data_IF_593624910400
#
_entry.id   IF_593624910400
#
_cell.length_a   1.000
_cell.length_b   1.000
_cell.length_c   1.000
_cell.angle_alpha   90.00
_cell.angle_beta   90.00
_cell.angle_gamma   90.00
#
_symmetry.space_group_name_H-M   'P 1'
#
loop_
_entity.id
_entity.type
_entity.pdbx_description
1 polymer ?
#
# COMPACT_ATOMS: atom_id res chain seq x y z
N UNK A 1 -11.30 19.58 -9.65
CA UNK A 1 -10.73 18.54 -9.39
C UNK A 1 -9.89 18.54 -8.36
N UNK A 2 -10.29 17.45 -7.29
CA UNK A 2 -9.80 17.89 -5.46
C UNK A 2 -8.16 17.35 -6.08
N UNK A 3 -7.31 18.36 -5.75
CA UNK A 3 -5.83 17.76 -6.19
C UNK A 3 -5.02 17.04 -5.23
N UNK A 4 -5.99 16.91 -4.02
CA UNK A 4 -5.08 16.48 -2.74
C UNK A 4 -5.94 15.25 -2.08
N UNK A 5 -5.90 13.85 -3.01
CA UNK A 5 -6.10 12.61 -2.60
C UNK A 5 -4.86 11.81 -2.10
N UNK A 6 -5.10 10.69 -1.27
CA UNK A 6 -3.76 9.93 -1.22
C UNK A 6 -4.60 8.38 -0.71
N UNK A 7 -3.54 7.07 -0.82
CA UNK A 7 -3.96 6.07 -0.87
C UNK A 7 -3.05 5.49 0.66
N UNK A 8 -3.83 5.05 1.32
CA UNK A 8 -2.96 4.39 2.48
C UNK A 8 -2.90 2.70 1.82
N UNK A 9 -1.65 2.76 2.30
CA UNK A 9 -0.53 0.91 2.44
C UNK A 9 -0.22 0.51 3.86
N UNK A 10 -0.82 -0.92 4.00
CA UNK A 10 -0.55 -1.08 5.15
C UNK A 10 0.94 -1.49 5.47
N UNK A 11 1.66 -1.29 6.29
CA UNK A 11 2.81 -2.25 6.48
C UNK A 11 3.45 -2.66 7.75
N UNK A 12 4.54 -3.24 8.11
CA UNK A 12 4.67 -3.72 8.99
C UNK A 12 5.86 -2.90 9.78
N UNK A 13 5.54 -3.49 11.05
CA UNK A 13 7.15 -2.27 12.31
C UNK A 13 8.27 -2.17 11.35
N UNK A 14 9.06 -3.39 11.18
CA UNK A 14 9.96 -3.36 10.06
C UNK A 14 10.15 -2.36 8.93
N UNK A 15 9.44 -2.38 8.42
CA UNK A 15 9.25 -1.60 7.04
C UNK A 15 8.67 -0.08 7.31
N UNK A 16 8.18 0.21 8.40
CA UNK A 16 8.03 1.17 9.17
C UNK A 16 9.22 1.98 9.72
N UNK A 17 10.20 1.26 10.11
CA UNK A 17 11.78 1.41 10.77
C UNK A 17 12.29 1.77 9.87
N UNK A 18 12.41 1.09 9.29
CA UNK A 18 13.36 1.05 7.47
C UNK A 18 12.92 2.70 6.79
N UNK A 19 11.26 2.82 6.68
CA UNK A 19 10.92 4.13 6.16
C UNK A 19 11.27 5.00 6.90
N UNK A 20 11.10 5.24 8.48
CA UNK A 20 11.30 6.59 9.32
C UNK A 20 12.59 7.10 9.12
N UNK A 21 13.81 6.13 9.05
CA UNK A 21 15.30 6.43 8.89
C UNK A 21 15.74 7.35 7.70
N UNK A 22 15.18 6.67 6.82
CA UNK A 22 15.45 7.33 5.66
C UNK A 22 14.75 8.56 5.40
N UNK A 23 13.82 8.68 5.30
CA UNK A 23 12.70 9.81 5.66
C UNK A 23 13.08 10.88 6.14
N UNK A 24 13.65 10.64 7.96
CA UNK A 24 14.69 11.59 8.80
C UNK A 24 15.78 12.69 8.25
N UNK A 25 16.56 11.63 7.41
CA UNK A 25 17.53 11.48 7.18
C UNK A 25 18.77 11.85 8.41
N UNK A 26 19.02 10.94 9.14
CA UNK A 26 19.56 11.48 10.11
C UNK A 26 20.76 10.11 10.45
N UNK A 27 20.50 9.13 9.33
CA UNK A 27 21.47 8.12 9.48
C UNK A 27 21.52 7.53 8.34
N UNK A 28 22.97 6.90 7.92
CA UNK A 28 23.69 6.83 6.94
C UNK A 28 23.17 5.21 6.63
N UNK A 29 22.24 5.35 5.77
CA UNK A 29 21.61 3.60 4.99
C UNK A 29 22.30 2.78 4.18
N UNK A 30 23.79 3.76 3.90
CA UNK A 30 24.46 3.23 2.68
C UNK A 30 24.78 1.44 2.41
N UNK A 31 24.95 1.20 3.40
CA UNK A 31 24.93 -0.02 4.11
C UNK A 31 23.91 -1.10 4.34
N UNK A 32 22.91 -0.54 4.22
CA UNK A 32 21.68 -1.64 4.58
C UNK A 32 21.50 -2.26 2.82
N UNK A 33 20.48 -3.36 3.44
CA UNK A 33 20.45 -4.10 2.08
C UNK A 33 19.89 -3.76 0.98
N UNK A 34 19.16 -2.84 1.08
CA UNK A 34 18.22 -2.29 -0.09
C UNK A 34 19.50 -1.16 -0.84
N UNK A 35 20.24 -0.09 -0.69
CA UNK A 35 20.69 0.37 -1.03
C UNK A 35 22.20 -0.61 -1.65
N UNK A 36 22.28 -1.58 -0.84
CA UNK A 36 23.74 -2.25 -1.22
C UNK A 36 22.90 -3.49 -2.13
N UNK A 37 21.87 -3.47 -2.37
CA UNK A 37 21.71 -4.43 -3.83
C UNK A 37 21.32 -3.68 -4.54
N UNK A 38 20.83 -2.73 -4.64
CA UNK A 38 20.66 -1.22 -5.61
C UNK A 38 22.42 -1.16 -6.33
N UNK A 39 23.10 -1.04 -5.10
CA UNK A 39 24.31 -0.71 -5.74
C UNK A 39 24.85 -1.85 -6.31
N UNK A 40 24.63 -3.32 -6.21
CA UNK A 40 25.13 -4.30 -6.56
C UNK A 40 24.47 -4.83 -7.91
N UNK A 41 23.07 -4.13 -8.54
CA UNK A 41 22.37 -4.09 -9.65
C UNK A 41 22.53 -2.58 -10.01
N UNK A 42 23.00 -1.83 -10.81
CA UNK A 42 22.82 -0.90 -11.33
C UNK A 42 21.95 -0.71 -12.04
N UNK A 43 21.54 -1.38 -12.62
CA UNK A 43 20.22 -1.14 -13.68
C UNK A 43 18.79 -1.30 -12.31
N UNK A 44 18.98 -1.36 -11.04
CA UNK A 44 17.82 -1.03 -10.38
C UNK A 44 17.68 0.45 -10.22
N UNK A 45 17.39 1.31 -11.12
CA UNK A 45 17.00 2.74 -11.24
C UNK A 45 15.78 3.06 -12.04
N UNK A 46 15.46 4.10 -11.71
CA UNK A 46 14.18 4.68 -12.33
C UNK A 46 14.23 4.98 -13.69
N UNK A 47 15.33 4.58 -14.44
CA UNK A 47 15.81 4.32 -16.21
C UNK A 47 15.11 2.66 -16.27
N UNK A 48 15.13 1.70 -15.90
CA UNK A 48 15.14 0.62 -15.84
C UNK A 48 13.68 0.25 -15.03
N UNK A 49 13.31 0.13 -14.49
CA UNK A 49 12.19 0.09 -13.70
C UNK A 49 11.07 1.25 -12.97
N UNK A 50 10.12 0.49 -12.70
CA UNK A 50 8.88 1.25 -12.05
C UNK A 50 8.11 0.07 -11.43
N UNK A 51 7.31 0.74 -10.33
CA UNK A 51 6.49 0.49 -9.69
C UNK A 51 5.15 0.35 -9.99
N UNK A 52 4.22 -0.78 -10.20
CA UNK A 52 2.82 -0.80 -10.71
C UNK A 52 2.30 -1.34 -9.36
N UNK A 53 0.57 -0.49 -8.99
CA UNK A 53 0.03 -1.42 -8.40
C UNK A 53 -1.40 -1.17 -8.95
N UNK A 54 -1.28 -2.67 -9.25
CA UNK A 54 -2.31 -3.34 -10.26
C UNK A 54 -3.41 -3.82 -9.67
N UNK A 55 -3.79 -3.67 -8.31
CA UNK A 55 -4.96 -4.17 -7.47
C UNK A 55 -4.94 -3.96 -6.30
N UNK A 56 -5.96 -4.90 -5.72
CA UNK A 56 -6.22 -5.20 -4.46
C UNK A 56 -6.75 -6.44 -4.38
N UNK A 57 -6.35 -7.50 -3.22
CA UNK A 57 -6.89 -8.70 -2.89
C UNK A 57 -6.26 -8.76 -1.46
N UNK A 58 -7.81 -9.22 -0.70
CA UNK A 58 -7.84 -9.16 1.09
C UNK A 58 -7.02 -8.09 1.56
N UNK A 59 -6.93 -7.17 1.05
CA UNK A 59 -6.49 -5.76 1.72
C UNK A 59 -4.94 -5.95 1.47
N UNK A 60 -4.55 -6.23 0.40
CA UNK A 60 -3.08 -6.36 0.25
C UNK A 60 -3.12 -6.05 -1.25
N UNK A 61 -2.39 -4.61 -1.40
CA UNK A 61 -1.89 -4.26 -2.98
C UNK A 61 -0.90 -5.06 -3.50
N UNK A 62 -1.30 -5.58 -4.68
CA UNK A 62 -0.94 -6.54 -5.91
C UNK A 62 0.10 -5.60 -6.56
N UNK A 63 1.19 -5.85 -5.98
CA UNK A 63 2.27 -4.42 -6.65
C UNK A 63 3.15 -5.51 -7.88
N UNK A 64 3.98 -4.79 -8.34
CA UNK A 64 4.50 -5.38 -9.63
C UNK A 64 6.10 -4.35 -9.73
N UNK A 65 7.32 -4.72 -9.58
CA UNK A 65 8.25 -4.07 -10.39
C UNK A 65 8.66 -4.76 -11.56
N UNK A 66 8.44 -3.67 -12.83
CA UNK A 66 8.18 -3.32 -14.30
C UNK A 66 9.57 -3.25 -14.74
N UNK A 67 10.31 -3.99 -15.11
CA UNK A 67 11.73 -3.70 -16.06
C UNK A 67 11.16 -3.17 -17.68
N UNK A 68 11.14 -1.89 -17.77
CA UNK A 68 11.30 -0.80 -18.99
C UNK A 68 12.17 -1.28 -20.14
N UNK A 69 13.01 -2.15 -20.05
CA UNK A 69 13.92 -3.31 -21.18
C UNK A 69 13.01 -3.98 -21.75
N UNK A 70 12.86 -5.13 -20.68
CA UNK A 70 12.12 -6.27 -21.46
C UNK A 70 10.42 -6.43 -20.82
N UNK A 71 9.90 -5.58 -20.21
CA UNK A 71 8.67 -5.18 -19.94
C UNK A 71 8.69 -6.75 -18.92
N UNK A 72 9.26 -6.97 -18.30
CA UNK A 72 9.33 -8.34 -17.48
C UNK A 72 9.00 -7.66 -15.79
N UNK A 73 8.00 -8.30 -15.23
CA UNK A 73 7.24 -8.26 -14.13
C UNK A 73 7.61 -8.87 -13.16
N UNK A 74 7.75 -8.58 -11.36
CA UNK A 74 8.06 -9.14 -10.85
C UNK A 74 7.41 -8.45 -9.26
N UNK A 75 6.51 -9.97 -8.85
CA UNK A 75 5.62 -9.44 -7.93
C UNK A 75 6.63 -9.11 -6.74
N UNK A 76 5.95 -8.02 -6.04
CA UNK A 76 6.81 -7.20 -4.72
C UNK A 76 5.42 -7.03 -3.70
N UNK A 77 6.21 -7.18 -2.72
CA UNK A 77 4.56 -6.37 -1.14
C UNK A 77 4.72 -5.17 -1.76
N UNK A 78 3.55 -4.38 -1.25
CA UNK A 78 3.67 -3.19 -1.51
C UNK A 78 4.13 -2.23 -0.73
N UNK A 79 4.08 -2.59 0.51
CA UNK A 79 5.25 -1.80 1.69
C UNK A 79 6.91 -1.69 1.17
N UNK A 80 7.35 -2.96 0.79
CA UNK A 80 8.83 -2.89 0.18
C UNK A 80 9.06 -2.46 -1.30
N UNK A 81 7.64 -2.38 -1.97
CA UNK A 81 7.84 -1.58 -3.06
C UNK A 81 8.12 -0.34 -3.02
N UNK A 82 7.27 0.61 -1.70
CA UNK A 82 7.50 1.97 -1.46
C UNK A 82 8.90 1.84 -0.98
N UNK A 83 9.37 1.20 -0.12
CA UNK A 83 10.66 1.15 0.53
C UNK A 83 11.71 1.32 -0.54
N UNK A 84 11.61 0.12 -1.94
CA UNK A 84 12.84 -0.10 -2.73
C UNK A 84 12.71 1.52 -3.48
N UNK A 85 11.43 1.79 -3.82
CA UNK A 85 10.86 2.84 -4.58
C UNK A 85 11.96 4.55 -4.07
N UNK A 86 11.50 4.24 -2.51
CA UNK A 86 12.20 5.41 -2.00
C UNK A 86 13.88 5.70 -1.91
N UNK A 87 14.35 4.26 -2.13
CA UNK A 87 15.77 3.85 -2.07
C UNK A 87 16.29 3.98 -3.47
N UNK A 88 15.52 3.47 -5.03
CA UNK A 88 16.05 3.41 -5.66
C UNK A 88 15.47 4.62 -6.87
N UNK A 89 15.02 5.69 -6.27
CA UNK A 89 14.21 6.53 -6.77
C UNK A 89 13.43 6.27 -7.86
N UNK A 90 12.41 5.26 -7.63
CA UNK A 90 11.48 4.68 -8.75
C UNK A 90 10.58 5.26 -9.36
N UNK A 91 10.08 5.16 -10.02
CA UNK A 91 8.71 5.77 -9.88
C UNK A 91 7.27 5.03 -9.65
N UNK A 92 6.34 5.45 -9.09
CA UNK A 92 5.39 4.24 -8.59
C UNK A 92 3.92 5.01 -9.34
N UNK A 93 3.31 3.92 -10.17
CA UNK A 93 2.29 3.75 -10.84
C UNK A 93 1.20 3.03 -9.89
N UNK A 94 -0.39 3.62 -10.97
CA UNK A 94 -1.37 2.71 -10.27
C UNK A 94 -2.34 2.77 -11.02
N UNK A 95 -3.13 2.12 -11.34
CA UNK A 95 -4.43 1.84 -12.07
C UNK A 95 -4.99 2.93 -12.12
N UNK A 96 -5.80 3.92 -12.80
CA UNK A 96 -6.45 4.73 -12.25
C UNK A 96 -8.01 4.30 -12.27
N UNK A 97 -8.81 3.31 -12.13
CA UNK A 97 -9.24 2.94 -11.97
C UNK A 97 -9.59 2.37 -10.06
N UNK A 98 -8.31 2.11 -9.98
CA UNK A 98 -8.13 1.59 -8.86
C UNK A 98 -7.44 2.77 -7.97
N UNK A 99 -7.10 3.35 -8.73
CA UNK A 99 -7.04 5.12 -7.09
C UNK A 99 -8.51 5.76 -7.24
N UNK A 100 -9.14 5.66 -8.16
CA UNK A 100 -10.40 6.05 -7.18
C UNK A 100 -11.42 5.52 -6.83
N UNK A 101 -10.98 4.41 -6.16
CA UNK A 101 -11.99 3.80 -5.94
C UNK A 101 -11.21 3.42 -4.32
N UNK A 102 -10.15 3.48 -4.34
CA UNK A 102 -9.17 3.06 -2.77
C UNK A 102 -8.69 4.90 -2.73
N UNK A 103 -8.56 5.73 -3.35
CA UNK A 103 -7.86 6.77 -2.88
C UNK A 103 -9.13 7.72 -1.44
N UNK A 104 -8.43 8.50 -1.13
CA UNK A 104 -9.47 9.02 -0.03
C UNK A 104 -9.40 10.66 -0.17
N UNK A 105 -9.93 11.66 0.19
CA UNK A 105 -9.57 12.89 0.29
C UNK A 105 -8.85 13.04 1.46
N UNK A 106 -7.50 14.40 1.22
CA UNK A 106 -6.23 14.72 2.00
C UNK A 106 -7.23 15.07 2.99
N UNK A 107 -7.85 15.17 4.36
CA UNK A 107 -8.57 15.62 5.53
C UNK A 107 -6.88 15.95 6.71
N UNK A 108 -6.22 17.15 6.04
CA UNK A 108 -5.15 17.89 6.74
C UNK A 108 -5.14 17.93 8.00
N UNK A 109 -6.82 18.24 8.68
CA UNK A 109 -6.92 18.80 9.89
C UNK A 109 -7.28 17.45 10.98
N UNK A 110 -7.21 15.91 10.82
CA UNK A 110 -7.19 15.04 11.44
C UNK A 110 -6.27 14.11 11.29
N UNK A 111 -5.68 13.63 12.23
CA UNK A 111 -4.46 12.57 12.98
C UNK A 111 -4.82 11.65 12.19
N UNK A 112 -6.00 10.94 11.74
CA UNK A 112 -6.77 9.86 11.18
C UNK A 112 -6.11 9.54 9.37
N UNK A 113 -5.90 8.72 9.25
CA UNK A 113 -5.73 8.38 7.81
C UNK A 113 -7.39 7.68 7.54
N UNK A 114 -7.92 8.19 6.82
CA UNK A 114 -9.40 7.30 6.13
C UNK A 114 -8.40 6.21 5.81
N UNK A 115 -8.44 4.81 5.80
CA UNK A 115 -8.47 3.93 5.20
C UNK A 115 -9.72 3.52 4.63
N UNK A 116 -10.05 2.44 3.42
CA UNK A 116 -10.93 2.22 2.68
C UNK A 116 -11.09 1.05 3.19
N UNK A 117 -12.15 0.87 3.36
CA UNK A 117 -12.82 -0.97 3.97
C UNK A 117 -11.97 -1.72 3.31
N UNK A 118 -12.14 -1.57 2.00
CA UNK A 118 -11.14 -3.02 1.01
C UNK A 118 -9.82 -3.26 1.19
N UNK A 119 -9.04 -2.27 2.11
CA UNK A 119 -7.83 -1.71 2.48
C UNK A 119 -7.29 -2.84 4.20
N UNK A 120 -8.66 -2.98 4.51
CA UNK A 120 -8.53 -3.58 6.18
C UNK A 120 -8.08 -4.91 5.99
N UNK A 121 -7.35 -5.50 6.80
CA UNK A 121 -7.02 -6.65 6.97
C UNK A 121 -8.54 -7.54 7.75
N UNK A 122 -8.42 -8.72 7.84
CA UNK A 122 -9.65 -9.62 8.59
C UNK A 122 -9.73 -9.45 10.17
N UNK A 123 -8.74 -8.73 10.79
CA UNK A 123 -8.92 -9.08 12.13
C UNK A 123 -9.45 -7.04 12.48
N UNK A 124 -8.56 -6.17 11.74
CA UNK A 124 -9.30 -5.08 11.53
C UNK A 124 -10.63 -4.67 10.96
N UNK A 125 -11.09 -5.36 10.11
CA UNK A 125 -12.29 -5.33 9.83
C UNK A 125 -13.42 -5.78 10.70
N UNK A 126 -13.16 -6.89 11.63
CA UNK A 126 -13.90 -7.13 12.58
C UNK A 126 -13.97 -6.70 14.18
N UNK A 127 -12.83 -5.51 14.61
CA UNK A 127 -12.70 -4.43 15.01
C UNK A 127 -13.31 -3.78 14.87
N UNK A 128 -13.27 -2.95 13.47
CA UNK A 128 -14.70 -2.15 12.81
C UNK A 128 -16.21 -2.31 12.95
N UNK A 129 -16.08 -3.82 12.69
CA UNK A 129 -18.02 -4.09 12.65
C UNK A 129 -18.52 -3.57 14.41
N UNK A 130 -17.58 -4.34 15.47
CA UNK A 130 -17.51 -4.35 16.47
C UNK A 130 -17.82 -2.81 17.44
N UNK A 131 -17.01 -1.87 16.35
CA UNK A 131 -16.94 -0.64 16.71
C UNK A 131 -18.39 0.16 16.40
N UNK A 132 -18.56 -0.26 15.25
CA UNK A 132 -19.83 0.44 14.27
C UNK A 132 -20.87 0.09 15.11
N UNK A 133 -21.09 -1.23 15.45
CA UNK A 133 -22.52 -1.56 16.38
C UNK A 133 -22.29 -0.88 17.95
N UNK A 134 -21.12 -0.73 18.36
CA UNK A 134 -21.51 0.30 19.32
C UNK A 134 -21.72 1.71 18.96
N UNK A 135 -20.94 2.06 17.94
CA UNK A 135 -21.68 3.33 17.66
C UNK A 135 -23.33 3.55 17.48
N UNK A 136 -23.84 2.67 17.12
CA UNK A 136 -25.63 2.39 16.52
C UNK A 136 -25.32 2.60 14.65
N UNK A 137 -24.35 2.85 14.11
CA UNK A 137 -24.21 2.72 12.85
C UNK A 137 -23.78 1.99 11.65
N UNK A 138 -25.38 1.27 11.92
CA UNK A 138 -25.84 -0.02 11.10
C UNK A 138 -25.81 0.25 9.89
N UNK A 139 -25.32 1.44 8.89
CA UNK A 139 -24.86 1.22 7.68
C UNK A 139 -24.09 0.83 7.20
N UNK A 140 -22.60 1.36 8.52
CA UNK A 140 -21.16 0.90 8.03
C UNK A 140 -21.34 -0.38 8.70
N UNK A 141 -21.94 -0.83 9.53
CA UNK A 141 -21.76 -2.24 10.13
C UNK A 141 -22.55 -3.12 8.67
N UNK A 142 -23.13 -2.84 8.27
CA UNK A 142 -23.86 -3.55 7.03
C UNK A 142 -23.03 -3.64 5.86
N UNK A 143 -22.37 -2.17 5.55
CA UNK A 143 -20.87 -2.73 4.84
C UNK A 143 -19.88 -3.17 5.29
N UNK A 144 -19.19 -3.34 6.51
CA UNK A 144 -18.39 -4.22 6.51
C UNK A 144 -18.34 -5.58 6.41
N UNK A 145 -19.79 -5.81 7.05
CA UNK A 145 -20.37 -7.63 7.14
C UNK A 145 -20.59 -8.09 5.48
N UNK A 146 -20.87 -7.15 4.59
CA UNK A 146 -21.01 -7.24 3.42
C UNK A 146 -19.58 -7.69 2.77
N UNK A 147 -18.48 -7.26 2.97
CA UNK A 147 -16.97 -6.98 2.59
C UNK A 147 -16.63 -8.74 3.29
N UNK A 148 -16.54 -8.91 4.36
CA UNK A 148 -16.01 -10.34 5.19
C UNK A 148 -16.85 -11.17 4.92
N UNK A 149 -17.92 -10.96 4.49
CA UNK A 149 -19.06 -11.92 3.72
C UNK A 149 -17.99 -12.43 1.81
N UNK A 150 -18.05 -11.55 1.09
CA UNK A 150 -17.09 -11.49 -0.08
C UNK A 150 -15.77 -11.92 0.12
N UNK A 151 -15.29 -12.14 1.18
CA UNK A 151 -13.65 -12.66 1.26
C UNK A 151 -13.90 -14.00 2.16
N UNK A 152 -14.21 -14.68 2.40
CA UNK A 152 -14.90 -15.58 2.98
C UNK A 152 -15.65 -17.11 1.72
N UNK A 153 -16.32 -16.05 0.85
CA UNK A 153 -17.07 -16.89 0.04
C UNK A 153 -15.70 -17.19 -1.20
N UNK A 154 -14.61 -16.49 -1.48
CA UNK A 154 -13.92 -16.84 -2.56
C UNK A 154 -12.87 -17.64 -1.88
N UNK A 155 -12.30 -18.00 -0.57
CA UNK A 155 -11.79 -18.98 0.14
C UNK A 155 -12.57 -20.50 0.19
N UNK A 156 -13.99 -20.38 -0.81
CA UNK A 156 -14.63 -21.47 -0.73
C UNK A 156 -14.22 -21.86 -2.27
N UNK A 157 -13.83 -21.35 -2.91
CA UNK A 157 -14.47 -21.63 -4.69
C UNK A 157 -12.72 -22.18 -5.31
#
# INVERSE_FOLDING_TARGET
>A
MEKNRHIAIVCNDNVEHELSMRLAGKVNTTNWLPEVLCTLNPMMSYEHYEVLINGIVDGEYKVYLISKDDLSYTSIRASDAVLLALVAKLEIYIEEKLFNQQSCAININKERVALPINALNSDMLNSALKRAIALEDYELASLIRDELNKRTSKDKA
#
